data_IF_149181623042
#
_entry.id   IF_149181623042
#
_cell.length_a   1.000
_cell.length_b   1.000
_cell.length_c   1.000
_cell.angle_alpha   90.00
_cell.angle_beta   90.00
_cell.angle_gamma   90.00
#
_symmetry.space_group_name_H-M   'P 1'
#
loop_
_entity.id
_entity.type
_entity.pdbx_description
1 polymer ?
#
# COMPACT_ATOMS: atom_id res chain seq x y z
N UNK A 1 -36.56 20.18 8.12
CA UNK A 1 -37.97 21.03 7.83
C UNK A 1 -37.47 22.86 8.37
N UNK A 2 -38.26 23.54 8.16
CA UNK A 2 -38.03 25.40 8.73
C UNK A 2 -36.67 25.94 8.31
N UNK A 3 -37.31 26.79 7.44
CA UNK A 3 -36.38 27.99 6.05
C UNK A 3 -36.73 29.06 7.32
N UNK A 4 -35.88 30.11 7.25
CA UNK A 4 -36.92 31.36 7.44
C UNK A 4 -35.79 32.37 6.70
N UNK A 5 -36.72 33.34 6.25
CA UNK A 5 -36.77 34.19 5.10
C UNK A 5 -37.51 35.24 5.16
N UNK A 6 -36.45 36.35 5.21
CA UNK A 6 -37.31 37.61 5.62
C UNK A 6 -36.51 38.30 4.71
N UNK A 7 -36.22 38.53 3.19
CA UNK A 7 -37.10 39.53 2.19
C UNK A 7 -37.22 40.72 2.69
N UNK A 8 -36.27 41.94 1.80
CA UNK A 8 -36.67 43.56 1.80
C UNK A 8 -36.48 43.56 0.53
N UNK A 9 -37.09 43.36 -0.43
CA UNK A 9 -37.25 44.27 -1.33
C UNK A 9 -37.16 45.56 -1.71
N UNK A 10 -36.68 47.03 -2.41
CA UNK A 10 -37.27 46.89 -3.93
C UNK A 10 -36.12 47.89 -4.35
N UNK A 11 -35.81 47.37 -5.85
CA UNK A 11 -36.10 48.98 -7.16
C UNK A 11 -34.92 48.80 -8.16
N UNK A 12 -35.79 47.62 -9.27
CA UNK A 12 -35.53 48.00 -10.62
C UNK A 12 -34.98 49.11 -11.29
N UNK A 13 -34.37 49.73 -12.16
CA UNK A 13 -34.12 49.50 -13.75
C UNK A 13 -33.08 49.92 -14.89
N UNK A 14 -32.78 48.84 -15.09
CA UNK A 14 -31.87 49.12 -16.71
C UNK A 14 -32.35 49.94 -17.25
N UNK A 15 -30.99 50.84 -17.97
CA UNK A 15 -30.55 51.55 -19.67
C UNK A 15 -29.62 51.11 -19.65
N UNK A 16 -28.86 49.89 -20.89
CA UNK A 16 -27.98 49.89 -21.51
C UNK A 16 -28.07 51.48 -22.93
N UNK A 17 -27.00 52.05 -22.58
CA UNK A 17 -26.91 52.89 -23.81
C UNK A 17 -26.32 54.09 -23.54
N UNK A 18 -24.70 54.43 -23.25
CA UNK A 18 -24.20 55.25 -23.81
C UNK A 18 -22.47 55.00 -23.86
N UNK A 19 -22.51 54.19 -24.94
CA UNK A 19 -20.91 53.71 -26.29
C UNK A 19 -21.29 54.27 -27.37
N UNK A 20 -20.16 55.11 -27.22
CA UNK A 20 -20.21 55.91 -28.76
C UNK A 20 -20.38 57.48 -28.98
N UNK A 21 -19.81 58.07 -28.03
CA UNK A 21 -19.59 59.34 -28.67
C UNK A 21 -19.12 60.62 -27.90
N UNK A 22 -18.16 60.67 -27.50
CA UNK A 22 -17.80 62.42 -27.25
C UNK A 22 -15.89 62.13 -27.25
N UNK A 23 -15.46 61.80 -28.73
CA UNK A 23 -14.15 62.45 -29.06
C UNK A 23 -13.96 63.84 -29.47
N UNK A 24 -12.92 64.85 -28.91
CA UNK A 24 -12.98 66.27 -29.28
C UNK A 24 -13.40 67.40 -28.28
N UNK A 25 -12.36 68.49 -27.91
CA UNK A 25 -12.12 69.49 -27.48
C UNK A 25 -12.33 69.33 -25.93
N UNK A 26 -11.41 69.39 -24.76
CA UNK A 26 -10.45 71.02 -25.10
C UNK A 26 -9.21 70.70 -24.37
N UNK A 27 -8.30 70.84 -25.21
CA UNK A 27 -6.64 70.69 -24.77
C UNK A 27 -6.76 72.47 -24.93
N UNK A 28 -6.43 73.40 -23.68
CA UNK A 28 -5.59 74.29 -23.39
C UNK A 28 -5.28 74.72 -21.78
N UNK A 29 -4.37 74.75 -21.48
CA UNK A 29 -4.07 76.23 -20.26
C UNK A 29 -4.39 75.87 -18.64
N UNK A 30 -3.72 75.32 -18.13
CA UNK A 30 -3.24 76.02 -16.76
C UNK A 30 -1.74 75.56 -16.08
N UNK A 31 -1.00 75.68 -16.85
CA UNK A 31 0.25 75.63 -15.37
C UNK A 31 0.49 76.78 -14.30
N UNK A 32 0.15 76.74 -13.42
CA UNK A 32 1.39 77.35 -12.03
C UNK A 32 0.73 76.78 -10.67
N UNK A 33 2.02 76.47 -10.00
CA UNK A 33 1.18 76.53 -8.38
C UNK A 33 0.95 75.33 -7.52
N UNK A 34 1.65 74.45 -7.49
CA UNK A 34 2.27 73.84 -6.11
C UNK A 34 3.39 73.38 -6.24
N UNK A 35 4.63 74.25 -5.29
CA UNK A 35 5.30 73.62 -4.92
C UNK A 35 5.54 73.67 -3.20
N UNK A 36 5.42 72.14 -2.65
CA UNK A 36 5.15 72.48 -1.89
C UNK A 36 4.84 70.64 -1.01
N UNK A 37 5.40 69.98 -0.30
CA UNK A 37 5.37 68.88 0.17
C UNK A 37 5.10 67.94 -0.37
N UNK A 38 5.93 66.91 -1.32
CA UNK A 38 6.33 65.26 -1.15
C UNK A 38 7.39 65.21 -1.13
N UNK A 39 8.44 65.42 -0.44
CA UNK A 39 9.97 64.82 -0.52
C UNK A 39 10.05 64.05 0.62
N UNK A 40 8.90 63.00 0.87
CA UNK A 40 9.22 61.71 1.65
C UNK A 40 8.78 60.62 1.67
N UNK A 41 8.33 60.25 0.36
CA UNK A 41 7.98 58.84 -0.19
C UNK A 41 8.98 58.24 -1.59
N UNK A 42 9.87 57.68 -1.56
CA UNK A 42 11.08 56.87 -2.47
C UNK A 42 9.53 55.75 -2.99
N UNK A 43 9.76 56.42 -4.26
CA UNK A 43 8.62 56.03 -5.65
C UNK A 43 9.00 54.47 -5.78
N UNK A 44 8.38 53.71 -4.83
CA UNK A 44 8.75 51.98 -4.79
C UNK A 44 8.24 52.04 -6.38
N UNK A 45 8.75 51.69 -7.38
CA UNK A 45 8.59 51.23 -8.63
C UNK A 45 8.10 49.37 -8.18
N UNK A 46 6.57 49.54 -8.23
CA UNK A 46 6.47 48.39 -8.07
C UNK A 46 7.29 47.53 -9.38
N UNK A 47 7.99 46.51 -9.26
CA UNK A 47 8.59 45.52 -9.98
C UNK A 47 7.53 44.40 -10.16
N UNK A 48 6.56 45.08 -11.48
CA UNK A 48 5.90 43.35 -11.54
C UNK A 48 6.91 42.36 -12.50
N UNK A 49 8.33 42.02 -11.70
CA UNK A 49 8.62 40.77 -12.39
C UNK A 49 8.16 39.16 -11.81
N UNK A 50 7.28 39.41 -11.57
CA UNK A 50 6.99 37.62 -10.97
C UNK A 50 6.16 36.98 -12.91
N UNK A 51 7.54 36.81 -13.88
CA UNK A 51 6.71 36.01 -14.97
C UNK A 51 6.77 34.46 -14.66
N UNK A 52 5.70 34.31 -13.98
CA UNK A 52 5.77 32.89 -13.81
C UNK A 52 5.66 31.93 -14.66
N UNK A 53 6.62 31.28 -14.88
CA UNK A 53 7.00 30.36 -16.04
C UNK A 53 5.48 29.69 -16.65
N UNK A 54 5.04 29.77 -17.61
CA UNK A 54 4.15 28.93 -17.87
C UNK A 54 4.76 27.04 -17.92
N UNK A 55 3.59 26.58 -17.04
CA UNK A 55 4.29 25.32 -17.03
C UNK A 55 4.86 24.42 -17.95
N UNK A 56 6.17 23.95 -18.46
CA UNK A 56 6.56 23.34 -19.67
C UNK A 56 5.85 21.79 -19.53
N UNK A 57 4.62 21.47 -20.61
CA UNK A 57 4.31 20.83 -21.10
C UNK A 57 5.44 19.54 -21.97
N UNK A 58 5.76 18.52 -20.95
CA UNK A 58 6.29 17.30 -21.35
C UNK A 58 5.41 16.49 -22.36
N UNK A 59 5.54 17.35 -23.87
CA UNK A 59 4.52 16.19 -24.79
C UNK A 59 5.27 14.67 -24.75
N UNK A 60 6.20 14.25 -24.87
CA UNK A 60 6.70 13.26 -24.58
C UNK A 60 6.80 12.50 -23.66
N UNK A 61 6.03 13.05 -22.61
CA UNK A 61 6.12 12.13 -20.96
C UNK A 61 4.61 11.32 -21.24
N UNK A 62 4.80 10.02 -20.83
CA UNK A 62 3.78 9.09 -20.80
C UNK A 62 2.72 9.90 -19.84
N UNK A 63 1.24 9.88 -20.48
CA UNK A 63 0.37 10.19 -19.88
C UNK A 63 -0.78 8.94 -19.20
N UNK A 64 -1.44 10.07 -18.05
CA UNK A 64 -2.17 8.66 -16.99
C UNK A 64 -1.55 8.98 -15.64
N UNK A 65 -1.82 7.73 -14.96
CA UNK A 65 -2.16 7.36 -13.85
C UNK A 65 -1.48 5.53 -13.50
N UNK A 66 -0.93 5.82 -12.28
CA UNK A 66 -1.10 4.00 -12.10
C UNK A 66 -2.07 4.14 -11.67
N UNK A 67 -2.82 3.46 -11.76
CA UNK A 67 -3.78 2.34 -11.10
C UNK A 67 -3.86 2.14 -9.47
N UNK A 68 -5.07 2.85 -9.08
CA UNK A 68 -5.25 2.79 -7.41
C UNK A 68 -6.12 3.21 -7.30
N UNK A 69 -7.01 1.86 -5.52
CA UNK A 69 -8.46 2.54 -5.63
C UNK A 69 -8.75 2.76 -4.04
N UNK A 70 -8.81 4.25 -3.61
CA UNK A 70 -9.60 4.51 -2.42
C UNK A 70 -10.95 3.88 -2.03
N UNK A 71 -10.95 3.20 -0.31
CA UNK A 71 -12.38 2.67 0.02
C UNK A 71 -12.07 2.95 1.42
N UNK A 72 -13.35 3.47 2.10
CA UNK A 72 -13.12 3.26 3.58
C UNK A 72 -14.01 2.22 4.09
N UNK A 73 -13.38 1.65 5.24
CA UNK A 73 -13.78 0.40 5.36
C UNK A 73 -13.89 0.47 7.27
N UNK A 74 -14.86 0.11 7.74
CA UNK A 74 -14.63 0.41 9.52
C UNK A 74 -14.25 1.26 9.97
N UNK A 75 -14.19 2.37 9.71
CA UNK A 75 -13.37 4.14 9.86
C UNK A 75 -11.85 4.07 9.56
N UNK A 76 -11.39 3.05 8.88
CA UNK A 76 -9.82 3.24 8.07
C UNK A 76 -10.46 3.48 6.60
N UNK A 77 -9.57 4.25 6.67
CA UNK A 77 -8.97 5.02 5.15
C UNK A 77 -8.00 3.95 4.26
N UNK A 78 -8.31 3.14 3.45
CA UNK A 78 -7.91 1.99 2.64
C UNK A 78 -7.48 2.41 1.56
N UNK A 79 -6.16 2.32 0.86
CA UNK A 79 -6.08 2.29 -0.61
C UNK A 79 -5.13 1.29 -1.21
N UNK A 80 -5.77 0.96 -2.67
CA UNK A 80 -4.77 -0.27 -3.35
C UNK A 80 -3.99 0.15 -4.60
N UNK A 81 -2.87 -0.24 -4.88
CA UNK A 81 -2.29 -0.19 -6.11
C UNK A 81 -2.00 -1.76 -6.82
N UNK A 82 -2.67 -2.21 -7.56
CA UNK A 82 -2.50 -3.31 -8.24
C UNK A 82 -1.35 -3.28 -9.10
N UNK A 83 -0.33 -4.28 -8.87
CA UNK A 83 0.77 -4.91 -9.38
C UNK A 83 0.46 -5.42 -10.78
N UNK A 84 0.61 -4.65 -12.32
CA UNK A 84 -0.03 -5.29 -13.60
C UNK A 84 1.13 -5.94 -13.78
N UNK A 85 1.16 -7.75 -14.10
CA UNK A 85 1.66 -8.36 -14.80
C UNK A 85 1.21 -9.29 -15.56
N UNK A 86 1.77 -9.39 -16.63
CA UNK A 86 1.57 -10.22 -18.11
C UNK A 86 0.59 -11.08 -17.97
N UNK A 87 -0.11 -11.35 -18.35
CA UNK A 87 -0.75 -12.93 -18.22
C UNK A 87 -0.26 -14.01 -18.17
N UNK A 88 -0.54 -14.92 -17.53
CA UNK A 88 -0.08 -16.39 -17.45
C UNK A 88 -1.31 -17.82 -18.53
N UNK A 89 -1.05 -18.50 -18.33
CA UNK A 89 -1.20 -19.59 -19.05
C UNK A 89 -2.63 -20.09 -17.99
N UNK A 90 -4.02 -19.84 -19.43
CA UNK A 90 -5.55 -19.73 -18.94
C UNK A 90 -5.78 -18.69 -17.79
N UNK A 91 -4.74 -17.61 -18.25
CA UNK A 91 -5.25 -16.44 -17.18
C UNK A 91 -4.71 -17.05 -15.60
N UNK A 92 -3.57 -17.73 -15.26
CA UNK A 92 -3.00 -18.19 -13.84
C UNK A 92 -2.42 -16.75 -14.14
N UNK A 93 -2.15 -16.04 -13.08
CA UNK A 93 -1.54 -14.80 -12.45
C UNK A 93 -1.56 -14.92 -11.50
N UNK A 94 -0.59 -14.15 -10.77
CA UNK A 94 -0.65 -13.61 -9.25
C UNK A 94 -1.28 -12.18 -8.81
N UNK A 95 -1.65 -12.00 -8.10
CA UNK A 95 -2.91 -11.06 -7.66
C UNK A 95 -1.71 -10.39 -6.38
N UNK A 96 -1.01 -9.43 -6.84
CA UNK A 96 -0.08 -8.49 -6.13
C UNK A 96 -0.59 -7.45 -5.86
N UNK A 97 -0.55 -6.66 -4.52
CA UNK A 97 -0.88 -5.10 -4.65
C UNK A 97 -0.12 -4.45 -3.64
N UNK A 98 0.37 -3.09 -3.60
CA UNK A 98 0.50 -2.07 -2.33
C UNK A 98 -0.75 -1.71 -2.02
N UNK A 99 -1.33 -1.97 -0.48
CA UNK A 99 -2.13 -1.79 0.12
C UNK A 99 -1.48 -0.41 0.82
N UNK A 100 -2.43 0.25 1.55
CA UNK A 100 -2.29 0.98 2.59
C UNK A 100 -3.96 1.25 3.21
N UNK A 101 -3.65 0.96 4.64
CA UNK A 101 -4.61 0.95 5.78
C UNK A 101 -3.95 1.65 6.72
N UNK A 102 -4.86 2.82 7.29
CA UNK A 102 -4.53 3.92 8.33
C UNK A 102 -4.64 3.06 9.61
N UNK A 103 -4.90 2.33 10.07
CA UNK A 103 -5.00 1.51 11.17
C UNK A 103 -3.79 0.61 11.18
N UNK A 104 -3.21 0.72 9.96
CA UNK A 104 -1.75 -0.63 10.22
C UNK A 104 -0.34 0.13 10.36
N UNK A 105 0.36 -1.02 11.26
CA UNK A 105 1.63 -0.26 11.60
C UNK A 105 2.81 -0.39 11.18
N UNK A 106 3.91 -0.21 11.28
CA UNK A 106 5.14 -0.11 10.48
C UNK A 106 5.29 -1.76 9.74
N UNK A 107 4.67 -1.53 8.84
CA UNK A 107 4.79 -2.77 7.57
C UNK A 107 6.20 -2.82 6.55
N UNK A 108 6.24 -4.06 5.78
CA UNK A 108 7.62 -4.09 4.85
C UNK A 108 7.67 -2.93 3.96
N UNK A 109 6.53 -1.60 3.91
CA UNK A 109 6.56 -0.59 2.84
C UNK A 109 6.46 0.27 3.93
N UNK A 110 7.13 0.63 4.97
CA UNK A 110 6.77 1.55 6.01
C UNK A 110 5.57 1.74 7.04
N UNK A 111 4.82 2.76 7.44
CA UNK A 111 4.03 3.10 8.42
C UNK A 111 2.62 3.13 7.78
N UNK A 112 1.67 1.90 8.06
CA UNK A 112 -0.13 1.88 6.89
C UNK A 112 0.52 1.44 5.62
N UNK A 113 1.88 1.22 5.07
CA UNK A 113 1.45 0.58 3.70
C UNK A 113 2.36 -0.78 4.28
N UNK A 114 1.64 -1.75 3.26
CA UNK A 114 1.80 -3.89 3.15
C UNK A 114 1.78 -3.89 1.71
N UNK A 115 2.19 -5.40 1.67
CA UNK A 115 2.14 -5.91 0.31
C UNK A 115 1.04 -6.97 0.81
N UNK A 116 0.15 -6.64 -0.50
CA UNK A 116 -1.13 -7.69 -0.57
C UNK A 116 -0.92 -8.43 -1.91
N UNK A 117 -1.65 -9.75 -1.86
CA UNK A 117 -1.84 -11.00 -2.41
C UNK A 117 -1.31 -12.76 -2.09
N UNK A 118 -0.72 -12.60 -0.60
CA UNK A 118 -0.18 -13.15 -0.15
C UNK A 118 -0.80 -14.29 0.74
N UNK A 119 -0.81 -15.13 0.74
CA UNK A 119 -1.55 -16.15 1.61
C UNK A 119 -0.39 -16.80 2.87
N UNK A 120 -0.94 -17.08 3.84
CA UNK A 120 -0.11 -18.11 4.69
C UNK A 120 -1.29 -19.08 5.70
N UNK A 121 -0.70 -19.85 6.22
CA UNK A 121 -1.29 -20.56 7.46
C UNK A 121 -0.34 -20.06 9.00
N UNK A 122 -0.90 -19.88 9.80
CA UNK A 122 -0.09 -19.14 10.99
C UNK A 122 -0.31 -20.04 12.32
N UNK A 123 0.32 -19.85 13.49
CA UNK A 123 0.02 -20.17 14.57
C UNK A 123 -0.98 -18.55 15.22
N UNK A 124 -1.82 -19.18 15.66
CA UNK A 124 -2.95 -17.97 16.43
C UNK A 124 -3.42 -18.37 17.36
N UNK A 125 -3.74 -17.52 18.39
CA UNK A 125 -4.49 -17.99 19.76
C UNK A 125 -5.87 -18.64 19.91
N UNK A 126 -5.70 -18.98 20.93
CA UNK A 126 -7.21 -19.84 21.18
C UNK A 126 -8.34 -18.95 21.53
N UNK A 127 -9.16 -18.39 21.72
CA UNK A 127 -10.90 -17.54 22.22
C UNK A 127 -11.23 -18.40 22.81
N UNK A 128 -12.19 -17.65 24.04
CA UNK A 128 -13.20 -18.62 24.48
C UNK A 128 -14.64 -18.57 23.92
N UNK A 129 -14.82 -18.03 22.64
CA UNK A 129 -16.15 -18.24 22.00
C UNK A 129 -15.91 -19.81 21.12
N UNK A 130 -14.85 -20.00 21.09
CA UNK A 130 -14.58 -21.37 19.91
C UNK A 130 -13.81 -22.69 21.27
N UNK A 131 -13.03 -21.78 21.59
CA UNK A 131 -11.97 -23.22 22.57
C UNK A 131 -12.52 -23.07 23.92
N UNK A 132 -13.63 -22.46 24.62
CA UNK A 132 -13.86 -22.42 25.85
C UNK A 132 -13.05 -21.82 26.38
N UNK A 133 -11.57 -21.32 26.60
CA UNK A 133 -10.76 -20.97 26.93
C UNK A 133 -9.51 -19.87 26.55
N UNK A 134 -9.51 -18.67 26.49
CA UNK A 134 -8.32 -18.08 26.17
C UNK A 134 -6.73 -18.82 26.63
N UNK A 135 -6.15 -18.46 25.10
CA UNK A 135 -4.90 -18.88 25.34
C UNK A 135 -4.00 -18.05 24.40
N UNK A 136 -2.84 -18.13 24.56
CA UNK A 136 -1.62 -17.37 23.66
C UNK A 136 -1.27 -18.42 23.37
N UNK A 137 -0.77 -18.05 21.53
CA UNK A 137 0.59 -18.88 20.41
C UNK A 137 1.83 -18.97 22.01
N UNK A 138 2.10 -20.22 21.57
CA UNK A 138 2.94 -20.85 22.84
C UNK A 138 4.28 -22.19 21.91
N UNK A 139 4.02 -21.93 20.63
CA UNK A 139 4.72 -22.89 19.53
C UNK A 139 4.55 -24.25 20.70
N UNK A 140 3.84 -25.09 21.12
CA UNK A 140 3.18 -26.22 21.06
C UNK A 140 2.00 -26.70 20.78
N UNK A 141 1.57 -28.00 21.19
CA UNK A 141 0.53 -28.78 20.66
C UNK A 141 -1.10 -28.15 20.77
N UNK A 142 -0.84 -27.21 21.93
CA UNK A 142 -2.17 -26.44 22.21
C UNK A 142 -2.25 -25.39 21.19
N UNK A 143 -1.11 -24.84 20.44
CA UNK A 143 -1.63 -23.25 19.56
C UNK A 143 -3.38 -24.06 18.83
N UNK A 144 -3.67 -23.23 17.85
CA UNK A 144 -4.57 -22.94 16.94
C UNK A 144 -4.02 -22.69 16.01
N UNK A 145 -4.58 -22.72 14.36
CA UNK A 145 -4.11 -22.42 13.23
C UNK A 145 -5.31 -21.64 12.41
N UNK A 146 -4.31 -20.46 11.54
CA UNK A 146 -5.11 -19.19 11.15
C UNK A 146 -4.73 -19.23 9.52
N UNK A 147 -5.79 -19.44 9.04
CA UNK A 147 -5.69 -19.36 7.37
C UNK A 147 -5.24 -18.01 7.09
N UNK A 148 -5.17 -17.10 6.69
CA UNK A 148 -5.29 -15.61 6.66
C UNK A 148 -5.41 -14.87 7.46
N UNK A 149 -5.56 -14.88 8.73
CA UNK A 149 -6.46 -14.45 9.94
C UNK A 149 -7.29 -15.33 10.41
N UNK A 150 -8.44 -16.02 9.17
CA UNK A 150 -9.13 -16.60 10.26
C UNK A 150 -8.64 -18.08 10.38
N UNK A 151 -9.71 -18.20 11.23
CA UNK A 151 -9.86 -19.63 11.92
C UNK A 151 -9.86 -20.94 11.10
N UNK A 152 -8.86 -21.88 11.60
CA UNK A 152 -8.77 -23.30 11.09
C UNK A 152 -9.73 -24.28 12.40
N UNK A 153 -10.72 -24.51 11.81
CA UNK A 153 -11.41 -25.96 12.87
C UNK A 153 -11.01 -27.10 12.16
N UNK A 154 -10.57 -28.14 13.10
CA UNK A 154 -10.16 -29.43 12.76
C UNK A 154 -11.48 -30.38 12.67
N UNK A 155 -11.78 -30.65 11.50
CA UNK A 155 -12.66 -31.53 11.54
C UNK A 155 -12.58 -33.22 11.32
N UNK A 156 -11.46 -33.66 10.99
CA UNK A 156 -11.09 -34.56 10.96
C UNK A 156 -10.10 -34.65 11.79
N UNK A 157 -9.16 -36.50 12.43
CA UNK A 157 -7.93 -36.37 12.79
C UNK A 157 -7.29 -35.43 13.94
N UNK A 158 -6.60 -35.29 14.61
CA UNK A 158 -6.09 -34.60 15.91
C UNK A 158 -5.71 -33.01 15.63
N UNK A 159 -6.02 -32.23 16.12
CA UNK A 159 -5.18 -30.58 15.60
C UNK A 159 -4.18 -30.69 15.93
N UNK A 160 -3.13 -30.12 14.65
CA UNK A 160 -1.94 -30.02 14.68
C UNK A 160 -1.21 -31.31 14.19
N UNK A 161 -1.73 -32.49 14.19
CA UNK A 161 -1.34 -34.03 13.61
C UNK A 161 -1.39 -34.00 11.99
N UNK A 162 -0.14 -34.82 11.83
CA UNK A 162 -0.48 -35.06 10.54
C UNK A 162 -1.73 -35.93 10.15
N UNK A 163 -2.32 -35.71 8.88
CA UNK A 163 -3.52 -36.22 8.44
C UNK A 163 -4.76 -35.33 8.80
N UNK A 164 -4.49 -34.34 9.64
CA UNK A 164 -5.93 -33.63 10.04
C UNK A 164 -6.53 -32.56 8.57
N UNK A 165 -8.00 -33.24 8.58
CA UNK A 165 -8.57 -32.21 7.84
C UNK A 165 -9.29 -30.84 8.57
N UNK A 166 -9.16 -29.90 7.89
CA UNK A 166 -9.65 -28.42 8.34
C UNK A 166 -10.82 -27.63 7.58
N UNK A 167 -11.80 -26.88 8.06
CA UNK A 167 -12.66 -25.76 7.66
C UNK A 167 -12.25 -24.45 8.06
N UNK A 168 -12.29 -23.50 7.28
CA UNK A 168 -12.48 -22.25 8.05
C UNK A 168 -13.54 -22.30 8.92
N UNK A 169 -13.10 -21.27 9.65
CA UNK A 169 -14.57 -20.54 10.86
C UNK A 169 -15.67 -20.35 10.33
N UNK A 170 -15.34 -19.14 9.52
CA UNK A 170 -16.81 -18.67 8.91
C UNK A 170 -15.94 -19.64 7.49
N UNK A 171 -16.94 -20.22 7.22
CA UNK A 171 -17.05 -21.15 5.80
C UNK A 171 -16.74 -20.52 4.45
N UNK A 172 -15.15 -21.03 3.71
CA UNK A 172 -14.99 -20.36 2.35
C UNK A 172 -15.24 -21.47 1.30
N UNK A 173 -15.52 -22.67 1.91
CA UNK A 173 -16.16 -24.31 1.32
C UNK A 173 -14.73 -24.42 0.51
N UNK A 174 -13.01 -24.13 1.31
CA UNK A 174 -11.91 -24.89 1.26
C UNK A 174 -11.82 -25.89 1.98
N UNK A 175 -11.19 -26.48 1.54
CA UNK A 175 -10.43 -28.06 2.10
C UNK A 175 -9.32 -28.04 2.61
N UNK A 176 -8.57 -28.27 3.73
CA UNK A 176 -7.60 -27.34 4.50
C UNK A 176 -6.93 -28.90 4.96
N UNK A 177 -6.02 -29.44 4.57
CA UNK A 177 -5.31 -30.42 5.73
C UNK A 177 -3.93 -29.43 5.33
N UNK A 178 -3.60 -30.75 6.86
CA UNK A 178 -2.22 -30.82 6.92
C UNK A 178 -1.16 -32.55 6.97
N UNK A 179 -0.25 -32.23 6.26
CA UNK A 179 0.27 -33.39 5.70
C UNK A 179 1.62 -33.57 7.52
N UNK A 180 1.67 -32.92 8.20
CA UNK A 180 2.62 -32.94 9.41
C UNK A 180 4.10 -32.23 9.34
N UNK A 181 4.40 -32.13 8.16
CA UNK A 181 5.29 -31.17 7.32
C UNK A 181 4.65 -29.63 6.89
N UNK A 182 3.79 -29.82 6.00
CA UNK A 182 3.33 -28.63 5.09
C UNK A 182 1.66 -27.86 4.93
N UNK A 183 1.22 -27.33 4.71
CA UNK A 183 -0.08 -27.84 4.63
C UNK A 183 -0.80 -27.24 3.00
N UNK A 184 -1.36 -27.70 2.47
CA UNK A 184 -2.69 -27.81 1.20
C UNK A 184 -4.07 -27.42 1.36
N UNK A 185 -4.19 -26.61 0.81
CA UNK A 185 -5.69 -25.74 0.71
C UNK A 185 -6.38 -25.92 -0.60
N UNK A 186 -7.85 -26.65 -0.67
CA UNK A 186 -8.39 -26.73 -2.00
C UNK A 186 -9.16 -25.83 -1.97
N UNK A 187 -9.61 -25.27 -3.10
CA UNK A 187 -10.73 -23.79 -2.80
C UNK A 187 -11.75 -24.61 -3.69
N UNK A 188 -13.19 -23.89 -3.19
CA UNK A 188 -14.16 -24.66 -4.37
C UNK A 188 -13.82 -23.72 -6.04
N UNK A 189 -12.79 -23.19 -6.28
CA UNK A 189 -12.53 -22.98 -8.32
C UNK A 189 -11.91 -23.80 -8.24
N UNK A 190 -11.26 -24.96 -7.89
CA UNK A 190 -10.57 -26.12 -8.10
C UNK A 190 -8.99 -26.10 -7.81
N UNK A 191 -8.61 -24.88 -7.41
CA UNK A 191 -7.19 -24.17 -7.25
C UNK A 191 -6.66 -24.88 -5.79
N UNK A 192 -5.17 -25.27 -6.31
CA UNK A 192 -4.54 -26.14 -5.10
C UNK A 192 -3.26 -25.49 -4.60
N UNK A 193 -3.92 -24.95 -3.28
CA UNK A 193 -2.73 -23.87 -2.45
C UNK A 193 -1.56 -25.18 -1.79
N UNK A 194 -0.39 -24.86 -1.63
CA UNK A 194 0.62 -25.30 -0.59
C UNK A 194 1.21 -24.29 0.15
N UNK A 195 1.57 -24.79 1.14
CA UNK A 195 2.17 -23.94 2.06
C UNK A 195 3.26 -24.67 2.61
N UNK A 196 4.31 -23.97 3.02
CA UNK A 196 5.62 -24.53 3.46
C UNK A 196 6.00 -25.64 3.02
N UNK A 197 6.03 -25.77 1.51
CA UNK A 197 6.31 -26.89 1.04
C UNK A 197 7.86 -26.99 0.72
N UNK A 198 8.22 -25.60 0.59
CA UNK A 198 9.66 -25.72 0.52
C UNK A 198 10.21 -24.91 1.83
N UNK A 199 11.99 -25.11 2.13
CA UNK A 199 12.32 -25.03 3.23
C UNK A 199 12.53 -22.99 3.20
N UNK A 200 12.14 -22.43 2.48
CA UNK A 200 12.08 -20.77 2.50
C UNK A 200 10.31 -20.27 2.38
N UNK A 201 10.04 -21.09 2.41
CA UNK A 201 8.53 -20.91 3.28
C UNK A 201 8.21 -22.04 4.09
N UNK A 202 8.94 -22.27 5.29
CA UNK A 202 8.43 -22.79 6.18
C UNK A 202 9.18 -21.67 7.66
N UNK A 203 8.90 -20.75 7.86
CA UNK A 203 9.40 -19.84 8.63
C UNK A 203 9.14 -20.56 10.17
N UNK A 204 10.58 -20.82 10.56
CA UNK A 204 10.11 -21.32 12.14
C UNK A 204 10.42 -20.17 13.23
N UNK A 205 10.18 -20.42 14.81
CA UNK A 205 10.38 -19.64 16.08
C UNK A 205 11.42 -19.50 16.11
N UNK A 206 12.17 -18.04 15.56
CA UNK A 206 13.58 -18.11 16.29
C UNK A 206 13.75 -18.38 17.40
N UNK A 207 15.21 -19.30 17.80
CA UNK A 207 15.21 -19.92 18.86
C UNK A 207 14.67 -21.75 19.49
N UNK A 208 13.91 -21.71 18.30
CA UNK A 208 13.12 -23.09 18.37
C UNK A 208 13.17 -23.81 17.03
N UNK A 209 12.77 -25.36 17.07
CA UNK A 209 12.79 -25.79 15.37
C UNK A 209 11.17 -25.94 15.64
N UNK A 210 10.15 -25.25 15.61
CA UNK A 210 9.16 -25.32 15.63
C UNK A 210 8.30 -24.43 14.92
N UNK A 211 7.81 -24.49 13.28
CA UNK A 211 7.86 -23.74 12.51
C UNK A 211 6.47 -22.47 13.19
N UNK A 212 6.71 -21.46 12.73
CA UNK A 212 5.35 -20.44 13.88
C UNK A 212 4.53 -19.88 12.06
N UNK A 213 4.98 -20.31 10.81
CA UNK A 213 4.50 -19.56 9.53
C UNK A 213 4.74 -20.62 8.57
N UNK A 214 3.36 -21.18 7.54
CA UNK A 214 3.74 -21.78 6.71
C UNK A 214 3.42 -20.53 5.28
N UNK A 215 4.10 -20.25 4.56
CA UNK A 215 3.90 -18.98 3.63
C UNK A 215 3.21 -19.84 2.39
N UNK A 216 2.48 -19.21 1.19
CA UNK A 216 2.36 -20.06 0.34
C UNK A 216 3.47 -20.43 -0.22
N UNK A 217 3.77 -21.48 -1.55
CA UNK A 217 5.06 -21.69 -2.09
C UNK A 217 4.29 -21.73 -3.26
N UNK A 218 3.46 -22.78 -4.09
CA UNK A 218 2.97 -22.68 -4.72
C UNK A 218 1.16 -22.92 -4.88
N UNK A 219 0.42 -22.29 -6.01
CA UNK A 219 -0.68 -22.65 -6.40
C UNK A 219 -0.62 -23.13 -7.79
N UNK A 220 -1.67 -24.37 -7.82
CA UNK A 220 -1.91 -25.15 -9.24
C UNK A 220 -3.41 -24.46 -9.76
N UNK A 221 -4.00 -24.75 -10.98
CA UNK A 221 -5.29 -25.08 -11.05
C UNK A 221 -5.37 -26.70 -11.21
N UNK A 222 -6.86 -26.95 -11.69
CA UNK A 222 -7.19 -28.58 -12.19
C UNK A 222 -6.58 -28.57 -13.60
N UNK A 223 -5.91 -27.93 -14.51
CA UNK A 223 -4.98 -27.90 -15.60
C UNK A 223 -3.75 -27.96 -15.56
N UNK A 224 -2.87 -28.14 -14.06
CA UNK A 224 -1.76 -28.12 -13.29
C UNK A 224 -0.91 -27.09 -14.04
N UNK A 225 -1.19 -25.70 -14.21
CA UNK A 225 -0.67 -24.88 -14.54
C UNK A 225 -0.65 -23.99 -13.51
N UNK A 226 0.87 -23.65 -12.57
CA UNK A 226 1.64 -23.33 -11.54
C UNK A 226 1.73 -22.22 -11.40
N UNK A 227 1.41 -20.97 -10.08
CA UNK A 227 2.22 -20.08 -9.60
C UNK A 227 3.35 -20.40 -8.59
N UNK A 228 4.75 -20.36 -8.67
CA UNK A 228 5.68 -20.70 -7.23
C UNK A 228 5.82 -19.35 -6.69
N UNK A 229 6.04 -19.62 -5.62
CA UNK A 229 6.77 -17.89 -4.60
C UNK A 229 7.89 -18.52 -3.81
N UNK A 230 8.85 -17.47 -4.04
CA UNK A 230 10.22 -17.88 -3.46
C UNK A 230 10.52 -16.55 -2.68
N UNK A 231 10.92 -17.27 -1.52
CA UNK A 231 11.55 -16.16 -0.19
C UNK A 231 13.07 -15.66 -0.39
N UNK A 232 13.28 -14.94 0.80
CA UNK A 232 14.37 -14.55 1.66
C UNK A 232 14.11 -14.60 2.91
N UNK A 233 14.66 -16.02 3.52
CA UNK A 233 14.48 -15.92 5.35
C UNK A 233 15.95 -15.47 5.51
N UNK A 234 15.42 -15.27 6.68
CA UNK A 234 16.78 -14.66 7.68
C UNK A 234 16.07 -15.60 8.98
N UNK A 235 16.63 -16.94 9.53
CA UNK A 235 16.66 -17.44 10.60
C UNK A 235 17.37 -17.02 12.10
N UNK A 236 17.99 -15.96 11.79
CA UNK A 236 18.97 -15.22 12.76
C UNK A 236 17.85 -14.07 13.57
N UNK A 237 17.06 -13.26 12.70
CA UNK A 237 16.28 -12.67 13.06
C UNK A 237 14.81 -12.87 12.90
N UNK A 238 14.26 -14.39 12.65
CA UNK A 238 12.96 -14.09 12.61
C UNK A 238 12.34 -13.93 11.32
N UNK A 239 13.07 -13.18 10.27
CA UNK A 239 12.10 -12.50 9.10
C UNK A 239 12.66 -13.36 7.81
N UNK A 240 11.49 -12.83 6.66
CA UNK A 240 11.26 -13.43 5.87
C UNK A 240 10.36 -12.07 4.93
N UNK A 241 11.18 -12.71 3.67
CA UNK A 241 10.53 -11.42 2.56
C UNK A 241 10.67 -12.53 1.12
N UNK A 242 9.34 -11.84 0.84
CA UNK A 242 8.93 -12.66 -0.65
C UNK A 242 9.97 -12.37 -1.87
N UNK A 243 10.65 -12.31 -2.36
CA UNK A 243 12.07 -12.81 -3.42
C UNK A 243 11.39 -12.60 -4.43
N UNK A 244 10.56 -13.40 -5.17
CA UNK A 244 10.26 -14.04 -6.33
C UNK A 244 8.89 -14.58 -6.60
N UNK A 245 7.55 -14.24 -7.68
CA UNK A 245 6.75 -15.57 -7.87
C UNK A 245 7.34 -15.49 -9.31
N UNK A 246 7.38 -16.72 -9.91
CA UNK A 246 7.15 -17.61 -11.35
C UNK A 246 6.00 -18.30 -11.70
N UNK A 247 5.60 -18.05 -12.43
CA UNK A 247 4.22 -18.40 -13.22
C UNK A 247 4.65 -18.25 -14.99
N UNK A 248 4.01 -19.84 -15.31
CA UNK A 248 4.10 -19.34 -17.02
C UNK A 248 5.62 -19.50 -17.54
N UNK A 249 5.63 -18.42 -18.48
CA UNK A 249 7.14 -17.58 -18.58
C UNK A 249 7.55 -17.02 -17.99
N UNK A 250 7.02 -16.21 -17.05
CA UNK A 250 6.98 -14.70 -16.48
C UNK A 250 7.10 -14.82 -15.08
N UNK A 251 7.45 -13.84 -14.63
CA UNK A 251 7.94 -13.40 -13.17
C UNK A 251 7.98 -11.89 -12.82
N UNK A 252 7.33 -12.03 -11.14
CA UNK A 252 7.62 -10.77 -10.44
C UNK A 252 8.89 -10.93 -9.57
N UNK A 253 9.53 -9.83 -9.46
CA UNK A 253 10.64 -9.91 -8.66
C UNK A 253 10.67 -8.77 -8.10
N UNK A 254 10.94 -8.86 -6.43
CA UNK A 254 11.05 -7.56 -5.42
C UNK A 254 12.41 -7.89 -4.92
N UNK A 255 13.03 -6.22 -4.92
CA UNK A 255 13.99 -6.09 -4.28
C UNK A 255 13.75 -4.62 -3.02
N UNK A 256 15.06 -5.08 -1.76
CA UNK A 256 14.89 -4.94 -0.53
C UNK A 256 15.76 -3.98 0.12
N UNK A 257 16.02 -2.93 0.46
CA UNK A 257 17.05 -2.30 0.88
C UNK A 257 16.91 -2.09 2.53
N UNK A 258 17.76 -2.18 2.91
CA UNK A 258 17.49 -2.21 5.11
C UNK A 258 17.13 -0.50 5.13
N UNK A 259 16.99 -0.55 6.16
CA UNK A 259 16.08 0.22 7.12
C UNK A 259 16.76 0.98 8.15
N UNK A 260 16.30 2.19 8.44
CA UNK A 260 16.69 2.48 10.02
C UNK A 260 15.96 2.32 10.91
N UNK A 261 14.60 2.60 10.62
CA UNK A 261 13.12 1.84 11.83
C UNK A 261 13.67 0.43 11.62
N UNK A 262 14.44 -0.25 12.34
CA UNK A 262 14.67 -1.34 12.57
C UNK A 262 13.50 -1.95 13.81
N UNK A 263 12.59 -2.56 13.09
CA UNK A 263 11.37 -2.99 14.88
C UNK A 263 12.21 -4.23 15.18
N UNK A 264 11.79 -4.73 16.31
CA UNK A 264 11.94 -5.69 17.07
C UNK A 264 10.73 -6.67 17.68
N UNK A 265 10.56 -7.74 17.90
CA UNK A 265 9.11 -8.01 18.64
C UNK A 265 9.44 -9.52 18.95
N UNK A 266 9.00 -10.01 20.02
CA UNK A 266 9.04 -10.92 20.42
C UNK A 266 7.53 -11.71 20.38
N UNK A 267 7.42 -12.96 20.15
CA UNK A 267 6.41 -14.07 20.50
C UNK A 267 6.50 -15.63 20.83
N UNK A 268 5.99 -15.36 22.36
CA UNK A 268 6.45 -16.76 23.05
C UNK A 268 8.04 -17.00 22.99
N UNK A 269 8.70 -15.87 23.44
CA UNK A 269 9.87 -15.93 23.61
C UNK A 269 11.11 -15.95 22.35
N UNK A 270 10.60 -15.67 21.41
CA UNK A 270 10.83 -16.26 19.90
C UNK A 270 11.00 -14.87 19.38
N UNK A 271 12.58 -14.16 19.03
CA UNK A 271 12.41 -12.93 18.36
C UNK A 271 12.45 -12.93 16.74
N UNK A 272 11.60 -11.43 16.34
CA UNK A 272 11.04 -11.36 15.21
C UNK A 272 11.45 -9.75 14.73
N UNK A 273 12.59 -9.71 13.99
CA UNK A 273 12.50 -8.41 13.07
C UNK A 273 12.49 -8.50 12.15
N UNK A 274 12.28 -6.91 11.94
CA UNK A 274 12.19 -6.28 10.24
C UNK A 274 12.95 -5.31 10.24
N UNK A 275 13.63 -6.07 9.77
CA UNK A 275 15.03 -5.21 9.17
C UNK A 275 15.53 -4.77 7.31
N UNK A 276 14.22 -5.37 6.56
CA UNK A 276 13.70 -4.91 5.10
C UNK A 276 13.01 -4.14 4.78
N UNK A 277 12.90 -3.13 4.16
CA UNK A 277 12.04 -2.14 3.73
C UNK A 277 11.72 -2.42 1.82
N UNK A 278 10.89 -2.99 1.34
CA UNK A 278 10.60 -2.82 -0.23
C UNK A 278 11.51 -1.78 -0.75
N UNK A 279 11.69 -2.02 -2.07
CA UNK A 279 12.09 -1.04 -2.26
C UNK A 279 12.04 -0.91 -3.93
N UNK A 280 12.08 -1.99 -4.66
CA UNK A 280 11.42 -1.76 -6.00
C UNK A 280 10.44 -3.34 -6.47
N UNK A 281 9.68 -3.02 -7.12
CA UNK A 281 8.92 -4.52 -7.61
C UNK A 281 8.92 -4.35 -9.47
N UNK A 282 9.69 -5.20 -10.37
CA UNK A 282 9.72 -5.50 -11.16
C UNK A 282 8.94 -7.05 -11.72
N UNK A 283 8.23 -6.30 -13.08
CA UNK A 283 7.50 -7.63 -13.73
C UNK A 283 8.30 -8.17 -15.03
N UNK A 284 8.02 -9.54 -15.31
CA UNK A 284 8.88 -9.46 -16.71
C UNK A 284 7.89 -10.68 -17.39
N UNK A 285 8.31 -10.39 -18.93
CA UNK A 285 7.33 -11.41 -19.58
C UNK A 285 9.01 -12.23 -20.23
N UNK A 286 8.83 -13.73 -20.31
CA UNK A 286 10.37 -14.17 -20.86
C UNK A 286 11.56 -13.23 -20.54
N UNK A 287 11.49 -13.50 -19.31
CA UNK A 287 12.83 -12.54 -18.47
C UNK A 287 13.30 -11.25 -19.23
N UNK A 288 12.40 -10.57 -20.14
CA UNK A 288 12.49 -9.74 -20.58
C UNK A 288 11.55 -8.48 -19.18
N UNK A 289 12.08 -7.49 -19.09
CA UNK A 289 10.95 -6.52 -17.71
C UNK A 289 10.11 -5.91 -18.82
N UNK A 290 9.25 -5.36 -17.93
CA UNK A 290 8.18 -4.90 -18.80
C UNK A 290 7.49 -3.74 -17.80
N UNK A 291 7.33 -3.52 -16.66
CA UNK A 291 7.34 -2.80 -15.94
C UNK A 291 8.29 -2.77 -14.40
N UNK A 292 8.32 -1.31 -13.82
CA UNK A 292 8.65 -1.57 -12.71
C UNK A 292 8.10 -0.45 -12.11
N UNK A 293 8.04 -0.38 -10.42
CA UNK A 293 7.64 -0.07 -9.31
C UNK A 293 8.49 0.28 -8.20
N UNK A 294 9.16 1.57 -8.21
CA UNK A 294 9.92 2.24 -7.97
C UNK A 294 9.74 3.12 -6.51
N UNK A 295 9.80 2.60 -5.42
CA UNK A 295 9.54 3.48 -3.97
C UNK A 295 10.58 4.22 -3.45
N UNK A 296 9.70 5.56 -3.20
CA UNK A 296 10.30 6.28 -2.55
C UNK A 296 9.88 6.58 -1.02
N UNK A 297 10.74 6.79 -0.41
CA UNK A 297 10.38 6.96 1.04
C UNK A 297 10.96 8.14 2.17
N UNK A 298 10.68 8.72 2.86
CA UNK A 298 10.89 10.11 3.37
C UNK A 298 11.22 8.96 4.86
N UNK A 299 12.32 9.34 5.99
CA UNK A 299 12.37 8.81 7.80
C UNK A 299 11.69 10.28 8.46
N UNK A 300 10.72 9.94 9.06
CA UNK A 300 10.16 11.63 9.65
C UNK A 300 9.84 10.84 11.26
N UNK A 301 8.94 12.11 11.53
CA UNK A 301 8.33 11.24 13.04
C UNK A 301 8.91 11.23 14.35
N UNK A 302 7.95 11.23 15.10
CA UNK A 302 8.84 10.78 16.76
C UNK A 302 7.93 9.44 17.37
N UNK A 303 8.77 8.62 17.40
CA UNK A 303 9.90 8.05 16.78
C UNK A 303 9.75 8.18 15.20
N UNK A 304 11.29 7.95 14.52
CA UNK A 304 10.94 7.98 13.26
C UNK A 304 10.94 7.17 12.48
N UNK A 305 9.83 6.87 11.56
CA UNK A 305 9.57 5.78 10.68
C UNK A 305 9.87 6.12 9.03
N UNK A 306 10.05 4.86 8.77
CA UNK A 306 9.55 4.98 6.90
C UNK A 306 8.12 5.36 7.01
N UNK A 307 8.16 6.27 6.06
CA UNK A 307 6.59 6.67 5.05
C UNK A 307 7.11 6.65 3.72
N UNK A 308 6.38 5.81 3.21
CA UNK A 308 6.21 5.83 1.97
C UNK A 308 5.72 7.60 1.13
N UNK A 309 6.80 7.85 0.13
CA UNK A 309 6.15 9.19 -0.22
C UNK A 309 6.21 9.52 -2.13
N UNK A 310 6.52 8.31 -2.66
CA UNK A 310 6.17 8.23 -3.83
C UNK A 310 6.18 6.55 -4.16
N UNK A 311 5.33 6.27 -5.38
CA UNK A 311 5.48 4.87 -6.32
C UNK A 311 5.95 5.71 -7.68
N UNK A 312 6.51 5.09 -8.08
CA UNK A 312 6.59 5.67 -10.06
C UNK A 312 6.94 4.53 -10.80
N UNK A 313 5.89 4.04 -11.39
CA UNK A 313 5.52 2.95 -12.92
C UNK A 313 6.22 3.72 -13.98
N UNK A 314 7.36 2.44 -14.72
CA UNK A 314 7.83 2.81 -15.77
C UNK A 314 7.93 1.53 -16.68
N UNK A 315 8.05 2.23 -17.73
CA UNK A 315 8.02 0.90 -18.77
C UNK A 315 9.53 0.61 -19.44
N UNK A 316 9.66 -0.87 -19.77
CA UNK A 316 11.08 -1.26 -19.78
C UNK A 316 12.31 -0.10 -20.80
N UNK A 317 11.15 0.82 -21.70
CA UNK A 317 12.54 1.78 -22.03
C UNK A 317 12.89 3.00 -21.63
N UNK A 318 12.12 3.01 -20.09
CA UNK A 318 12.93 3.98 -18.72
C UNK A 318 11.58 5.32 -19.07
N UNK A 319 10.60 5.13 -19.85
CA UNK A 319 9.30 6.30 -20.10
C UNK A 319 8.43 5.69 -18.67
N UNK A 320 8.33 6.99 -17.85
CA UNK A 320 7.50 6.46 -16.47
C UNK A 320 6.35 7.22 -16.67
N UNK A 321 5.14 6.57 -15.90
CA UNK A 321 4.43 7.37 -15.81
C UNK A 321 4.59 8.35 -14.41
N UNK A 322 3.91 9.23 -14.48
CA UNK A 322 3.92 10.65 -13.31
C UNK A 322 3.67 9.96 -11.67
N UNK A 323 4.56 10.37 -11.02
CA UNK A 323 4.65 9.66 -9.55
C UNK A 323 3.24 9.68 -9.06
N UNK A 324 2.76 8.56 -8.36
CA UNK A 324 1.30 8.62 -7.40
C UNK A 324 2.52 9.23 -6.26
N UNK A 325 1.76 10.73 -5.22
CA UNK A 325 2.50 10.89 -4.38
C UNK A 325 1.71 10.49 -3.51
N UNK A 326 2.31 10.52 -1.89
CA UNK A 326 1.90 10.41 -0.78
C UNK A 326 1.97 11.54 0.40
N UNK A 327 1.45 11.80 0.76
CA UNK A 327 1.89 13.02 1.73
C UNK A 327 0.87 12.73 3.43
N UNK A 328 2.00 13.12 4.24
CA UNK A 328 2.22 12.37 5.47
C UNK A 328 1.26 13.62 6.45
N UNK A 329 0.66 13.75 7.29
CA UNK A 329 0.35 14.52 8.38
C UNK A 329 1.43 14.75 9.51
N UNK A 330 2.12 15.04 9.58
CA UNK A 330 3.50 15.15 10.29
C UNK A 330 3.30 16.60 11.44
N UNK A 331 2.48 17.50 11.51
CA UNK A 331 1.96 18.09 12.45
C UNK A 331 2.71 17.42 14.53
N UNK A 332 4.20 18.27 14.76
CA UNK A 332 4.66 18.06 16.01
C UNK A 332 2.95 18.02 16.63
N UNK A 333 3.30 16.90 17.72
CA UNK A 333 2.88 16.83 18.71
C UNK A 333 3.18 17.92 19.56
N UNK A 334 2.53 18.86 19.76
CA UNK A 334 2.22 20.07 21.00
C UNK A 334 1.57 20.13 21.97
N UNK A 335 2.55 19.78 23.36
CA UNK A 335 1.31 20.01 24.14
C UNK A 335 1.49 21.18 24.39
N UNK A 336 0.14 22.13 24.37
CA UNK A 336 0.19 23.05 24.41
C UNK A 336 0.79 23.60 25.90
N UNK A 337 1.29 24.44 26.08
CA UNK A 337 1.66 25.02 27.47
C UNK A 337 1.34 26.30 27.83
#
# INVERSE_FOLDING_TARGET
MMKIKILNKLFTISTLALLKRIKTLLATSLTTLFLGLSSLFPYQAFSTTDSESLPIIDTSALVGSTTGALSIGQGAANYAIPITVPPGISGMKPELSINYNSNSGNGLLGVGFGLGGLSAIHRCSKTIAIDGVKGGVNYDDNDRYCLDGQRLIAISGQNGKSGSEYRTEIETFSRVKFTGNHWTAETKSGQTFEYGNTDDSKIEAQGKSIVRLWAVNKITDASNNAINYIYNEDKTKGEYTLQRINYGNNSVRLTYADRNDTHTSYLAGSKLQQTKRLNNIITYANDNSIRTYDLEYQYYGTPKKSQLTSIQECTNNGRCLPKTKFRWNNEEASFGV
#
